data_IF_091634978370
#
_entry.id   IF_091634978370
#
_cell.length_a   1.000
_cell.length_b   1.000
_cell.length_c   1.000
_cell.angle_alpha   90.00
_cell.angle_beta   90.00
_cell.angle_gamma   90.00
#
_symmetry.space_group_name_H-M   'P 1'
#
loop_
_entity.id
_entity.type
_entity.pdbx_description
1 polymer ?
#
# COMPACT_ATOMS: atom_id res chain seq x y z
N UNK A 1 30.99 -2.29 -12.58
CA UNK A 1 29.53 -1.52 -11.99
C UNK A 1 29.52 -2.43 -10.49
N UNK A 2 29.42 -1.57 -9.32
CA UNK A 2 29.21 -1.53 -8.00
C UNK A 2 27.55 -2.15 -7.93
N UNK A 3 27.33 -2.85 -7.72
CA UNK A 3 25.70 -3.52 -7.50
C UNK A 3 25.08 -2.65 -6.42
N UNK A 4 24.00 -2.29 -6.61
CA UNK A 4 23.29 -0.87 -5.50
C UNK A 4 23.22 -2.64 -3.84
N UNK A 5 23.84 -1.89 -2.98
CA UNK A 5 23.44 -2.04 -1.70
C UNK A 5 22.21 -1.83 -1.16
N UNK A 6 20.94 -2.52 -1.73
CA UNK A 6 19.90 -1.97 -0.81
C UNK A 6 19.52 -2.22 0.32
N UNK A 7 20.52 -1.13 1.17
CA UNK A 7 20.07 -1.36 2.84
C UNK A 7 18.37 -1.17 3.15
N UNK A 8 17.84 -1.86 2.79
CA UNK A 8 16.41 -1.41 3.21
C UNK A 8 16.70 -1.66 4.56
N UNK A 9 16.09 -0.33 5.39
CA UNK A 9 15.92 -0.07 6.91
C UNK A 9 15.05 -1.71 7.47
N UNK A 10 15.79 -2.21 8.53
CA UNK A 10 15.16 -3.11 9.28
C UNK A 10 14.20 -2.65 9.96
N UNK A 11 12.88 -2.68 9.42
CA UNK A 11 11.61 -1.99 10.43
C UNK A 11 11.06 -3.72 10.56
N UNK A 12 10.34 -3.25 11.71
CA UNK A 12 9.30 -4.49 12.67
C UNK A 12 8.08 -4.50 11.65
N UNK A 13 7.71 -6.09 11.63
CA UNK A 13 6.77 -6.40 11.35
C UNK A 13 5.85 -7.60 11.74
N UNK A 14 5.86 -7.48 13.20
CA UNK A 14 5.44 -8.47 14.45
C UNK A 14 4.21 -8.63 14.40
N UNK A 15 2.99 -7.30 13.74
CA UNK A 15 1.97 -6.98 14.25
C UNK A 15 1.22 -6.49 13.21
N UNK A 16 0.88 -6.82 12.14
CA UNK A 16 -0.07 -6.12 11.09
C UNK A 16 -1.49 -5.58 11.29
N UNK A 17 -1.82 -4.28 11.62
CA UNK A 17 -3.22 -3.99 11.86
C UNK A 17 -3.87 -3.53 10.53
N UNK A 18 -4.86 -4.24 10.21
CA UNK A 18 -5.50 -4.00 8.98
C UNK A 18 -6.61 -2.68 9.81
N UNK A 19 -7.30 -2.14 8.45
CA UNK A 19 -7.92 -1.13 8.55
C UNK A 19 -8.88 -0.65 7.65
N UNK A 20 -10.24 -0.74 7.60
CA UNK A 20 -10.54 -0.24 6.54
C UNK A 20 -10.66 1.12 6.15
N UNK A 21 -9.83 1.32 4.75
CA UNK A 21 -10.29 2.89 4.30
C UNK A 21 -11.33 3.49 4.21
N UNK A 22 -12.46 2.65 3.86
CA UNK A 22 -14.11 3.38 4.33
C UNK A 22 -14.47 3.78 5.32
N UNK A 23 -13.73 3.68 6.45
CA UNK A 23 -13.90 3.89 7.88
C UNK A 23 -13.07 4.73 8.12
N UNK A 24 -13.20 6.58 8.60
CA UNK A 24 -12.40 7.47 8.99
C UNK A 24 -12.32 7.14 10.44
N UNK A 25 -13.30 6.95 11.24
CA UNK A 25 -12.95 6.49 12.66
C UNK A 25 -11.87 5.74 12.98
N UNK A 26 -11.78 4.57 12.30
CA UNK A 26 -10.90 3.48 12.32
C UNK A 26 -9.41 3.87 11.81
N UNK A 27 -9.44 4.65 10.63
CA UNK A 27 -8.25 5.58 10.42
C UNK A 27 -7.37 5.98 11.68
N UNK A 28 -8.44 6.70 11.89
CA UNK A 28 -8.19 8.14 13.36
C UNK A 28 -7.35 7.12 14.45
N UNK A 29 -8.40 6.11 14.83
CA UNK A 29 -7.82 5.41 15.67
C UNK A 29 -7.02 4.52 16.00
N UNK A 30 -6.12 4.03 14.43
CA UNK A 30 -5.21 3.29 14.69
C UNK A 30 -3.79 4.10 14.21
N UNK A 31 -3.33 5.06 14.36
CA UNK A 31 -2.79 6.13 14.48
C UNK A 31 -1.98 5.43 15.86
N UNK A 32 -3.08 5.66 17.23
CA UNK A 32 -2.67 5.45 18.45
C UNK A 32 -2.71 3.89 18.78
N UNK A 33 -2.42 3.24 18.38
CA UNK A 33 -2.76 1.72 18.18
C UNK A 33 -1.09 1.08 18.37
N UNK A 34 -0.94 0.13 19.20
CA UNK A 34 1.00 -0.82 18.88
C UNK A 34 0.38 -1.44 18.04
N UNK A 35 1.04 -1.30 17.00
CA UNK A 35 1.30 -1.81 15.94
C UNK A 35 2.23 -1.70 15.11
N UNK A 36 3.25 -2.97 14.77
CA UNK A 36 4.42 -2.05 14.04
C UNK A 36 4.05 -1.56 12.38
N UNK A 37 3.37 -2.47 11.64
CA UNK A 37 2.30 -1.96 10.55
C UNK A 37 1.33 -1.55 10.69
N UNK A 38 0.66 -0.93 9.86
CA UNK A 38 -0.62 -0.86 9.70
C UNK A 38 -1.33 -0.83 7.84
N UNK A 39 -2.14 -1.71 7.67
CA UNK A 39 -2.46 -1.54 6.34
C UNK A 39 -3.80 -1.04 5.82
N UNK A 40 -3.55 0.12 5.50
CA UNK A 40 -4.89 0.74 4.76
C UNK A 40 -5.40 -0.35 3.50
N UNK A 41 -6.61 -0.54 4.23
CA UNK A 41 -7.35 -1.67 3.13
C UNK A 41 -8.32 -0.90 2.20
N UNK A 42 -7.95 -1.44 1.05
CA UNK A 42 -9.20 -0.95 -0.45
C UNK A 42 -9.73 -2.13 -0.63
N UNK A 43 -9.66 -3.45 0.05
CA UNK A 43 -9.80 -4.59 -0.85
C UNK A 43 -11.06 -4.76 -0.07
N UNK A 44 -10.91 -6.34 0.48
CA UNK A 44 -12.22 -7.32 0.60
C UNK A 44 -13.37 -6.63 2.15
N UNK A 45 -12.26 -5.24 2.87
CA UNK A 45 -13.06 -4.44 4.17
C UNK A 45 -14.03 -3.65 3.60
N UNK A 46 -13.90 -3.01 2.28
CA UNK A 46 -14.55 -2.36 1.36
C UNK A 46 -15.46 -2.52 0.11
N UNK A 47 -16.69 -1.68 0.43
CA UNK A 47 -17.70 -2.70 -0.44
C UNK A 47 -17.28 -1.62 -1.85
N UNK A 48 -18.14 -2.37 -3.22
CA UNK A 48 -17.79 -1.68 -4.07
C UNK A 48 -17.68 -0.18 -4.33
N UNK A 49 -19.56 0.23 -4.11
CA UNK A 49 -19.46 1.65 -3.87
C UNK A 49 -18.54 2.52 -3.43
N UNK A 50 -17.91 1.95 -2.14
CA UNK A 50 -17.40 3.00 -1.02
C UNK A 50 -15.89 2.80 -1.74
N UNK A 51 -14.82 2.30 -2.46
CA UNK A 51 -13.61 1.77 -3.29
C UNK A 51 -13.15 3.81 -3.35
N UNK A 52 -14.22 4.17 -3.75
CA UNK A 52 -13.81 6.04 -4.35
C UNK A 52 -12.56 6.44 -3.25
N UNK A 53 -14.17 6.51 -2.31
CA UNK A 53 -13.74 7.62 -1.54
C UNK A 53 -13.19 6.73 -0.10
N UNK A 54 -12.96 5.51 -0.28
CA UNK A 54 -11.71 5.03 0.54
C UNK A 54 -10.76 5.18 0.29
N UNK A 55 -9.86 5.45 -1.17
CA UNK A 55 -8.95 5.61 -1.63
C UNK A 55 -9.11 7.16 -1.29
N UNK A 56 -9.49 8.58 -1.16
CA UNK A 56 -9.88 9.41 -0.63
C UNK A 56 -9.60 9.58 0.77
N UNK A 57 -9.91 8.94 1.60
CA UNK A 57 -9.51 8.28 2.90
C UNK A 57 -8.10 8.22 3.27
N UNK A 58 -7.75 7.28 2.85
CA UNK A 58 -6.68 7.09 2.94
C UNK A 58 -5.39 7.82 2.50
N UNK A 59 -5.65 8.58 1.32
CA UNK A 59 -4.76 9.96 0.85
C UNK A 59 -4.66 10.69 1.70
N UNK A 60 -5.81 11.10 2.08
CA UNK A 60 -5.86 12.23 3.77
C UNK A 60 -5.37 11.40 4.86
N UNK A 61 -5.64 10.59 5.67
CA UNK A 61 -4.95 10.07 6.65
C UNK A 61 -3.37 9.79 6.47
N UNK A 62 -2.94 9.32 5.19
CA UNK A 62 -1.55 9.28 5.28
C UNK A 62 -1.04 10.47 5.12
N UNK A 63 -1.25 12.01 4.51
CA UNK A 63 -0.52 12.86 4.73
C UNK A 63 -1.10 13.93 5.83
N UNK A 64 -2.46 13.21 6.56
CA UNK A 64 -1.94 14.02 8.07
C UNK A 64 -0.96 13.21 9.20
N UNK A 65 -0.91 11.99 8.81
CA UNK A 65 -0.03 11.45 9.62
C UNK A 65 -0.29 10.65 11.03
N UNK A 66 0.78 11.11 12.20
CA UNK A 66 0.11 10.28 13.42
C UNK A 66 0.66 8.34 13.18
N UNK A 67 1.11 8.11 12.13
CA UNK A 67 1.67 6.49 12.33
C UNK A 67 3.06 6.79 12.00
N UNK A 68 3.49 7.39 12.92
CA UNK A 68 5.30 7.39 13.55
C UNK A 68 5.28 5.75 13.97
N UNK A 69 6.99 5.37 13.59
CA UNK A 69 7.56 3.89 14.02
C UNK A 69 6.55 3.06 13.26
N UNK A 70 5.87 2.89 12.41
CA UNK A 70 4.82 2.28 11.91
C UNK A 70 5.29 2.23 10.27
N UNK A 71 5.38 0.64 9.68
CA UNK A 71 5.46 0.76 8.48
C UNK A 71 3.63 1.20 7.48
N UNK A 72 3.73 2.00 7.29
CA UNK A 72 2.04 2.59 6.32
C UNK A 72 2.42 1.49 5.05
N UNK A 73 1.77 0.63 5.16
CA UNK A 73 0.99 0.20 3.69
C UNK A 73 -0.42 0.35 3.40
N UNK A 74 -0.73 0.17 2.23
CA UNK A 74 -2.08 0.11 1.79
C UNK A 74 -2.38 -1.48 1.27
N UNK A 75 -3.39 -2.27 0.80
CA UNK A 75 -3.82 -3.34 1.02
C UNK A 75 -4.71 -2.81 -0.67
N UNK A 76 -4.06 -3.19 -1.98
CA UNK A 76 -5.04 -2.68 -2.74
C UNK A 76 -6.08 -3.79 -3.76
N UNK A 77 -7.18 -3.35 -4.24
CA UNK A 77 -7.48 -4.44 -4.39
C UNK A 77 -6.91 -5.62 -5.73
N UNK A 78 -7.51 -6.60 -5.99
CA UNK A 78 -7.63 -7.72 -6.60
C UNK A 78 -6.70 -7.25 -7.90
N UNK A 79 -5.67 -7.25 -8.60
CA UNK A 79 -5.17 -7.30 -10.46
C UNK A 79 -6.36 -7.50 -11.26
N UNK A 80 -6.48 -8.53 -10.92
CA UNK A 80 -7.82 -8.45 -11.95
C UNK A 80 -8.75 -8.28 -12.01
N UNK A 81 -9.28 -6.83 -10.98
CA UNK A 81 -10.46 -6.08 -11.05
C UNK A 81 -9.91 -4.92 -11.56
N UNK A 82 -11.31 -3.74 -11.60
CA UNK A 82 -10.88 -2.84 -12.74
C UNK A 82 -11.06 -1.71 -11.81
N UNK A 83 -10.59 -2.05 -10.41
CA UNK A 83 -10.40 -0.63 -9.04
C UNK A 83 -8.92 -0.73 -8.59
N UNK A 84 -7.91 -1.99 -9.07
CA UNK A 84 -6.76 -2.02 -8.77
C UNK A 84 -5.23 -0.74 -9.44
N UNK A 85 -5.76 -0.83 -10.61
CA UNK A 85 -4.76 0.20 -11.24
C UNK A 85 -4.98 1.83 -10.68
N UNK A 86 -6.30 1.96 -10.32
CA UNK A 86 -6.99 3.17 -9.88
C UNK A 86 -6.71 3.57 -8.47
N UNK A 87 -6.40 2.50 -7.74
CA UNK A 87 -5.79 2.38 -6.31
C UNK A 87 -4.36 2.53 -6.27
N UNK A 88 -3.40 2.26 -7.07
CA UNK A 88 -2.31 2.50 -6.93
C UNK A 88 -1.80 4.04 -7.46
N UNK A 89 -2.12 3.97 -8.73
CA UNK A 89 -2.23 5.40 -9.02
C UNK A 89 -2.17 6.57 -8.02
N UNK A 90 -4.15 6.43 -7.79
CA UNK A 90 -4.53 7.60 -6.70
C UNK A 90 -3.41 7.44 -5.31
N UNK A 91 -3.32 6.42 -4.55
CA UNK A 91 -2.57 6.44 -3.56
C UNK A 91 -0.98 6.96 -3.60
N UNK A 92 -0.65 6.80 -4.37
CA UNK A 92 1.20 6.88 -4.54
C UNK A 92 1.22 8.56 -5.05
N UNK A 93 0.20 9.03 -6.14
CA UNK A 93 0.51 10.01 -6.45
C UNK A 93 -0.11 11.05 -5.19
N UNK A 94 -1.42 10.66 -4.39
CA UNK A 94 -1.73 11.79 -3.25
C UNK A 94 -0.74 11.64 -2.21
N UNK A 95 -0.01 10.19 -1.82
CA UNK A 95 0.01 10.17 -0.56
C UNK A 95 1.84 9.58 -0.57
N UNK A 96 2.39 9.22 -1.67
CA UNK A 96 3.53 8.52 -1.80
C UNK A 96 4.82 8.95 -1.09
N UNK A 97 5.06 10.30 -0.68
CA UNK A 97 6.26 10.42 0.59
C UNK A 97 5.99 9.97 1.65
N UNK A 98 4.56 9.76 2.36
CA UNK A 98 4.18 9.03 3.30
C UNK A 98 3.65 7.52 3.24
N UNK A 99 4.22 7.03 2.18
CA UNK A 99 3.52 5.33 1.85
C UNK A 99 4.73 4.92 2.25
N UNK A 100 4.71 3.54 2.44
CA UNK A 100 5.87 2.40 2.79
C UNK A 100 5.54 1.39 2.10
N UNK A 101 4.92 0.89 1.80
CA UNK A 101 4.39 -0.39 1.16
C UNK A 101 3.35 -0.54 0.61
N UNK A 102 3.23 -1.27 -0.97
CA UNK A 102 1.67 -1.10 -1.25
C UNK A 102 1.57 -2.92 -1.04
N UNK A 103 0.75 -3.65 -0.71
CA UNK A 103 0.49 -4.68 -0.50
C UNK A 103 -0.72 -5.17 -1.55
N UNK A 104 -0.03 -6.06 -2.66
CA UNK A 104 -1.06 -6.72 -3.16
C UNK A 104 -1.82 -8.17 -3.34
N UNK A 105 -3.28 -8.51 -3.25
CA UNK A 105 -3.65 -9.50 -2.52
C UNK A 105 -4.09 -10.59 -3.82
N UNK A 106 -3.95 -11.93 -3.98
CA UNK A 106 -4.43 -12.55 -4.57
C UNK A 106 -2.97 -13.47 -5.65
N UNK A 107 -1.76 -12.71 -5.41
CA UNK A 107 -0.64 -13.27 -6.05
C UNK A 107 -0.69 -14.68 -6.29
N UNK A 108 -0.45 -14.97 -7.50
CA UNK A 108 -0.33 -16.29 -8.21
C UNK A 108 0.72 -16.03 -9.00
N UNK A 109 1.31 -15.33 -9.60
CA UNK A 109 2.55 -15.24 -10.60
C UNK A 109 3.29 -13.92 -10.08
N UNK A 110 4.48 -14.14 -10.61
CA UNK A 110 5.53 -13.06 -10.54
C UNK A 110 5.09 -11.76 -11.24
N UNK A 111 4.61 -12.52 -12.57
CA UNK A 111 4.05 -10.96 -13.77
C UNK A 111 3.24 -10.09 -12.89
N UNK A 112 2.09 -10.46 -12.06
CA UNK A 112 1.93 -9.48 -11.18
C UNK A 112 2.62 -8.20 -10.52
N UNK A 113 3.38 -9.24 -9.81
CA UNK A 113 4.72 -8.25 -9.43
C UNK A 113 5.50 -7.56 -9.88
N UNK A 114 5.47 -8.19 -11.43
CA UNK A 114 6.37 -7.15 -12.34
C UNK A 114 5.58 -5.93 -12.78
N UNK A 115 4.14 -6.13 -12.93
CA UNK A 115 3.33 -5.06 -13.41
C UNK A 115 3.48 -4.36 -12.09
N UNK A 116 3.24 -4.35 -10.72
CA UNK A 116 3.22 -3.25 -9.82
C UNK A 116 4.12 -2.64 -9.83
N UNK A 117 5.92 -3.71 -9.58
CA UNK A 117 6.72 -2.96 -9.96
C UNK A 117 7.42 -1.71 -11.11
N UNK A 118 6.76 -2.09 -12.04
CA UNK A 118 6.72 -1.36 -13.40
C UNK A 118 6.07 -0.39 -13.19
N UNK A 119 4.67 -0.70 -12.71
CA UNK A 119 3.82 0.70 -12.79
C UNK A 119 4.31 1.79 -11.48
N UNK A 120 4.58 1.47 -10.48
CA UNK A 120 5.36 1.87 -9.37
C UNK A 120 6.80 2.78 -9.61
N UNK A 121 7.48 2.20 -10.81
CA UNK A 121 8.92 3.09 -11.11
C UNK A 121 7.96 3.72 -11.59
N UNK A 122 7.52 3.75 -13.19
CA UNK A 122 6.87 4.78 -13.89
C UNK A 122 6.16 5.69 -12.81
N UNK A 123 5.56 6.03 -11.68
CA UNK A 123 4.78 6.93 -10.96
C UNK A 123 5.82 7.44 -10.51
N UNK A 124 6.70 6.86 -9.76
CA UNK A 124 8.05 7.63 -8.72
C UNK A 124 8.54 8.44 -9.51
N UNK A 125 9.30 7.61 -11.38
CA UNK A 125 9.71 8.67 -12.27
C UNK A 125 8.94 10.17 -12.37
N UNK A 126 7.35 9.86 -12.40
CA UNK A 126 6.82 11.01 -12.69
C UNK A 126 6.67 12.09 -11.55
N UNK A 127 6.47 11.46 -10.67
CA UNK A 127 6.54 12.15 -9.07
C UNK A 127 7.53 12.75 -8.58
N UNK A 128 9.13 12.05 -9.20
CA UNK A 128 10.20 12.52 -8.57
C UNK A 128 10.66 12.31 -7.01
N UNK A 129 10.33 11.17 -7.24
CA UNK A 129 10.41 10.14 -5.62
C UNK A 129 11.74 9.29 -6.31
N UNK A 130 12.25 8.74 -5.24
CA UNK A 130 13.77 7.64 -5.11
C UNK A 130 12.77 6.47 -6.09
N UNK A 131 13.55 6.15 -6.90
CA UNK A 131 12.84 4.60 -7.60
C UNK A 131 12.72 3.49 -6.36
N UNK A 132 11.91 2.61 -6.09
CA UNK A 132 12.24 1.55 -5.23
C UNK A 132 12.01 1.99 -4.05
N UNK A 133 11.31 3.24 -3.72
CA UNK A 133 11.50 3.36 -2.03
C UNK A 133 10.14 2.86 -1.63
N UNK A 134 9.06 2.70 -2.82
CA UNK A 134 7.49 2.47 -2.30
C UNK A 134 8.16 0.81 -2.43
N UNK A 135 7.78 -0.39 -1.09
CA UNK A 135 8.00 -1.47 -1.15
C UNK A 135 7.11 -2.42 -1.58
N UNK A 136 7.46 -4.01 -2.37
CA UNK A 136 5.88 -4.38 -2.44
C UNK A 136 5.56 -5.56 -1.47
N UNK A 137 4.63 -6.10 -1.31
CA UNK A 137 4.10 -6.97 -0.34
C UNK A 137 2.72 -7.89 -1.14
N UNK A 138 3.25 -9.05 -1.06
CA UNK A 138 2.62 -9.99 -2.29
C UNK A 138 1.89 -10.90 -0.99
N UNK A 139 0.41 -11.02 -0.89
CA UNK A 139 -0.09 -11.36 -0.17
C UNK A 139 -0.50 -13.13 -0.76
N UNK A 140 -0.31 -13.93 -0.27
CA UNK A 140 -0.03 -15.22 -0.98
C UNK A 140 -1.60 -15.74 -0.47
N UNK A 141 -2.80 -16.38 -1.02
CA UNK A 141 -4.31 -16.45 -0.63
C UNK A 141 -4.62 -17.44 -1.39
N UNK A 142 -4.08 -18.35 -2.49
CA UNK A 142 -4.67 -19.15 -3.25
C UNK A 142 -3.72 -20.15 -3.52
N UNK A 143 -4.43 -21.46 -3.86
CA UNK A 143 -3.15 -22.62 -3.92
C UNK A 143 -2.25 -22.26 -5.40
N UNK A 144 -2.48 -21.66 -6.19
CA UNK A 144 -1.02 -21.13 -7.27
C UNK A 144 -0.06 -20.41 -6.81
N UNK A 145 -0.26 -19.71 -5.98
CA UNK A 145 0.39 -18.63 -5.60
C UNK A 145 1.60 -19.11 -4.10
#
# INVERSE_FOLDING_TARGET
MTEPTFSRDLRPRRSNLAVPGSNPKMLEKAKGLPADQVFLDLEDSVAPIAKADARANIVAALNEGGYDGKVRTIRVNDLTTEWTYRDVVTVVEGAGPNLDCIMLPKVQTAEQIHWLDTTLTQIEKVMGFEVGRIGIEAQIENALG
#
